data_IF_586767784146
#
_entry.id   IF_586767784146
#
_cell.length_a   1.000
_cell.length_b   1.000
_cell.length_c   1.000
_cell.angle_alpha   90.00
_cell.angle_beta   90.00
_cell.angle_gamma   90.00
#
_symmetry.space_group_name_H-M   'P 1'
#
loop_
_entity.id
_entity.type
_entity.pdbx_description
1 polymer ?
#
# COMPACT_ATOMS: atom_id res chain seq x y z
N UNK A 1 6.78 -15.55 -11.36
CA UNK A 1 5.88 -14.90 -10.25
C UNK A 1 5.04 -15.99 -10.08
N UNK A 2 4.93 -17.43 -9.56
CA UNK A 2 4.12 -18.56 -9.59
C UNK A 2 2.85 -18.45 -8.65
N UNK A 3 1.94 -18.03 -8.12
CA UNK A 3 1.06 -18.04 -7.03
C UNK A 3 0.78 -19.49 -6.90
N UNK A 4 1.58 -20.65 -6.65
CA UNK A 4 0.68 -21.70 -6.86
C UNK A 4 -0.05 -22.31 -4.89
N UNK A 5 -0.96 -21.63 -5.11
CA UNK A 5 -2.24 -22.36 -3.94
C UNK A 5 -1.51 -22.52 -2.53
N UNK A 6 -0.90 -21.58 -2.15
CA UNK A 6 -0.50 -21.38 -0.12
C UNK A 6 -1.55 -20.79 0.46
N UNK A 7 -2.14 -21.53 0.79
CA UNK A 7 -3.16 -21.28 1.78
C UNK A 7 -2.75 -20.14 2.99
N UNK A 8 -3.12 -18.43 2.60
CA UNK A 8 -2.42 -17.41 3.06
C UNK A 8 -3.67 -17.08 3.95
N UNK A 9 -3.16 -17.35 5.35
CA UNK A 9 -4.18 -16.83 6.83
C UNK A 9 -3.47 -15.39 6.91
N UNK A 10 -4.67 -14.48 7.21
CA UNK A 10 -3.99 -12.80 8.14
C UNK A 10 -5.17 -13.25 8.99
N UNK A 11 -4.78 -13.06 10.11
CA UNK A 11 -5.43 -12.58 11.51
C UNK A 11 -5.44 -11.44 11.66
N UNK A 12 -6.68 -10.27 11.41
CA UNK A 12 -6.90 -8.80 11.83
C UNK A 12 -7.65 -9.00 12.66
N UNK A 13 -7.65 -7.35 13.82
CA UNK A 13 -8.74 -6.86 14.38
C UNK A 13 -9.16 -5.88 13.78
N UNK A 14 -10.51 -6.10 14.75
CA UNK A 14 -11.52 -4.94 14.34
C UNK A 14 -12.06 -4.28 15.70
N UNK A 15 -12.42 -3.05 15.49
CA UNK A 15 -12.66 -2.35 16.67
C UNK A 15 -14.35 -2.25 16.90
N UNK A 16 -14.70 -3.13 17.79
CA UNK A 16 -16.12 -3.58 18.12
C UNK A 16 -16.77 -2.47 18.35
N UNK A 17 -15.77 -1.28 19.12
CA UNK A 17 -16.37 -0.28 19.97
C UNK A 17 -15.35 0.96 20.08
N UNK A 18 -15.57 2.03 19.44
CA UNK A 18 -15.34 3.41 19.57
C UNK A 18 -14.06 3.39 21.04
N UNK A 19 -12.75 4.06 20.33
CA UNK A 19 -11.58 4.06 21.40
C UNK A 19 -11.23 2.95 21.74
N UNK A 20 -11.28 1.81 20.84
CA UNK A 20 -10.58 0.28 21.48
C UNK A 20 -9.20 0.60 21.13
N UNK A 21 -8.14 0.17 21.71
CA UNK A 21 -7.06 -0.36 21.39
C UNK A 21 -6.59 -1.43 20.56
N UNK A 22 -6.03 -1.58 19.45
CA UNK A 22 -6.76 -2.91 18.63
C UNK A 22 -4.59 -3.35 19.13
N UNK A 23 -4.50 -4.80 18.69
CA UNK A 23 -3.26 -5.62 19.14
C UNK A 23 -2.80 -5.96 17.75
N UNK A 24 -4.04 -5.55 16.44
CA UNK A 24 -3.09 -6.14 15.31
C UNK A 24 -4.01 -4.77 14.44
N UNK A 25 -3.46 -5.49 12.87
CA UNK A 25 -3.46 -4.54 11.86
C UNK A 25 -5.02 -4.79 11.41
N UNK A 26 -5.80 -3.49 11.28
CA UNK A 26 -7.29 -3.72 10.69
C UNK A 26 -7.53 -3.66 9.37
N UNK A 27 -8.58 -4.79 8.88
CA UNK A 27 -8.74 -4.59 7.34
C UNK A 27 -8.94 -3.79 6.94
N UNK A 28 -9.00 -2.51 7.10
CA UNK A 28 -8.56 -1.38 6.60
C UNK A 28 -6.93 -1.54 6.56
N UNK A 29 -6.34 -1.35 6.98
CA UNK A 29 -5.10 -0.77 7.11
C UNK A 29 -4.40 -1.98 6.17
N UNK A 30 -4.81 -3.30 6.34
CA UNK A 30 -4.43 -4.24 5.67
C UNK A 30 -4.88 -3.81 4.00
N UNK A 31 -5.89 -3.59 3.55
CA UNK A 31 -5.99 -3.11 2.20
C UNK A 31 -5.57 -1.65 1.89
N UNK A 32 -5.02 -0.99 2.90
CA UNK A 32 -4.26 0.07 2.29
C UNK A 32 -2.62 -0.91 2.20
N UNK A 33 -2.37 -1.54 2.73
CA UNK A 33 -0.50 -1.66 2.57
C UNK A 33 -0.49 -2.61 1.61
N UNK A 34 -1.78 -3.50 1.18
CA UNK A 34 -2.02 -4.16 -0.07
C UNK A 34 -1.91 -3.31 -1.77
N UNK A 35 -2.58 -2.43 -1.33
CA UNK A 35 -2.99 -1.53 -2.38
C UNK A 35 -1.57 -0.57 -2.58
N UNK A 36 -0.95 -0.13 -1.45
CA UNK A 36 0.32 0.20 -1.75
C UNK A 36 1.68 -0.68 -1.82
N UNK A 37 1.43 -2.01 -1.82
CA UNK A 37 2.58 -3.10 -2.23
C UNK A 37 2.22 -3.65 -3.36
N UNK A 38 1.33 -3.40 -4.25
CA UNK A 38 1.00 -4.26 -5.41
C UNK A 38 1.18 -2.96 -6.25
N UNK A 39 1.13 -1.68 -5.79
CA UNK A 39 0.83 -0.29 -7.16
C UNK A 39 3.05 -0.04 -6.66
N UNK A 40 3.16 -0.04 -5.77
CA UNK A 40 4.69 -0.10 -5.54
C UNK A 40 5.93 -1.08 -6.54
N UNK A 41 5.11 -2.40 -6.35
CA UNK A 41 5.43 -3.66 -7.03
C UNK A 41 5.45 -3.41 -8.78
N UNK A 42 4.26 -2.49 -9.24
CA UNK A 42 4.53 -2.10 -10.76
C UNK A 42 5.48 -1.12 -11.01
N UNK A 43 5.37 0.10 -10.02
CA UNK A 43 6.00 1.06 -10.47
C UNK A 43 7.62 0.68 -10.20
N UNK A 44 7.74 0.10 -9.56
CA UNK A 44 9.30 -0.59 -9.33
C UNK A 44 9.64 -1.94 -10.85
N UNK A 45 9.16 -2.34 -11.41
CA UNK A 45 8.68 -3.17 -12.89
C UNK A 45 8.88 -2.25 -13.54
N UNK A 46 8.00 -1.17 -13.79
CA UNK A 46 7.74 -0.12 -14.64
C UNK A 46 9.71 0.79 -14.95
N UNK A 47 9.70 0.95 -13.81
CA UNK A 47 11.32 1.94 -13.48
C UNK A 47 12.22 0.99 -14.48
N UNK A 48 12.14 -0.32 -13.50
CA UNK A 48 13.31 -1.40 -14.58
C UNK A 48 13.49 -1.20 -15.93
N UNK A 49 12.30 -1.13 -17.02
CA UNK A 49 11.95 -1.77 -18.03
C UNK A 49 12.35 -0.09 -18.66
N UNK A 50 12.07 0.96 -17.68
CA UNK A 50 12.67 2.18 -18.67
C UNK A 50 14.16 2.41 -18.12
N UNK A 51 14.70 1.30 -17.46
CA UNK A 51 16.30 1.40 -17.63
C UNK A 51 16.89 2.26 -16.59
N UNK A 52 15.96 3.06 -15.46
CA UNK A 52 16.68 3.74 -14.67
C UNK A 52 17.02 2.86 -13.76
N UNK A 53 18.20 3.56 -12.89
CA UNK A 53 19.11 3.66 -11.59
C UNK A 53 18.13 3.14 -10.31
N UNK A 54 17.02 2.30 -10.47
CA UNK A 54 15.89 2.95 -8.98
C UNK A 54 16.80 1.97 -7.95
N UNK A 55 17.47 2.36 -7.03
CA UNK A 55 17.62 1.57 -5.51
C UNK A 55 16.92 1.36 -4.99
N UNK A 56 15.47 2.04 -5.01
CA UNK A 56 14.30 1.45 -3.82
C UNK A 56 13.61 2.23 -4.32
N UNK A 57 12.03 1.90 -3.95
CA UNK A 57 11.25 2.54 -4.31
C UNK A 57 9.85 2.15 -2.80
N UNK A 58 9.58 3.23 -1.97
CA UNK A 58 8.52 3.16 -1.09
C UNK A 58 7.15 3.91 -1.30
N UNK A 59 5.82 3.26 -0.79
CA UNK A 59 4.83 3.72 -0.98
C UNK A 59 4.26 3.84 0.27
N UNK A 60 3.70 5.16 0.58
CA UNK A 60 2.75 5.26 1.70
C UNK A 60 1.48 5.47 0.97
N UNK A 61 0.79 4.61 2.03
CA UNK A 61 -1.17 4.72 1.73
C UNK A 61 -1.64 5.51 2.69
N UNK A 62 -2.73 6.78 2.67
CA UNK A 62 -3.69 7.35 3.36
C UNK A 62 -4.77 7.04 3.06
N UNK A 63 -5.53 6.50 4.16
CA UNK A 63 -7.02 6.47 3.71
C UNK A 63 -7.98 7.32 4.54
N UNK A 64 -8.68 8.46 4.10
CA UNK A 64 -9.43 8.92 5.11
C UNK A 64 -11.08 8.14 4.77
N UNK A 65 -11.30 7.68 6.02
CA UNK A 65 -13.02 7.46 6.49
C UNK A 65 -14.00 8.07 6.46
N UNK A 66 -14.97 8.00 6.30
CA UNK A 66 -16.39 8.37 6.45
C UNK A 66 -16.78 8.12 7.94
N UNK A 67 -16.95 8.89 9.07
CA UNK A 67 -17.52 8.72 10.02
C UNK A 67 -18.99 7.87 10.01
N UNK A 68 -19.67 8.30 8.77
CA UNK A 68 -21.24 7.86 8.63
C UNK A 68 -21.42 6.86 8.25
N UNK A 69 -22.28 6.16 8.50
CA UNK A 69 -22.41 4.78 7.67
C UNK A 69 -23.19 4.84 5.84
N UNK A 70 -22.25 4.21 5.35
CA UNK A 70 -21.08 3.22 5.66
C UNK A 70 -20.55 3.98 5.61
N UNK A 71 -19.48 3.24 6.59
CA UNK A 71 -18.05 3.80 6.75
C UNK A 71 -17.18 3.31 5.56
N UNK A 72 -16.71 3.81 4.37
CA UNK A 72 -15.80 3.59 3.37
C UNK A 72 -14.25 4.26 3.40
N UNK A 73 -13.95 4.18 2.86
CA UNK A 73 -12.80 5.35 2.51
C UNK A 73 -13.70 6.17 1.33
N UNK A 74 -13.54 7.60 1.82
CA UNK A 74 -14.09 8.58 0.74
C UNK A 74 -12.88 8.82 -0.27
N UNK A 75 -11.60 9.01 0.26
CA UNK A 75 -10.33 9.32 -0.56
C UNK A 75 -9.35 8.07 0.58
N UNK A 76 -8.55 7.55 -0.90
CA UNK A 76 -7.15 7.32 -0.83
C UNK A 76 -6.14 7.88 -1.44
N UNK A 77 -5.22 8.16 -0.90
CA UNK A 77 -3.71 9.12 -1.22
C UNK A 77 -2.63 7.71 -1.04
N UNK A 78 -1.64 7.95 -2.66
CA UNK A 78 -0.55 7.09 -1.92
C UNK A 78 0.48 8.02 -2.54
N UNK A 79 1.34 8.42 -1.55
CA UNK A 79 2.86 8.98 -1.62
C UNK A 79 3.47 7.57 -2.39
N UNK A 80 4.52 8.36 -3.47
CA UNK A 80 5.72 7.61 -4.18
C UNK A 80 7.32 8.03 -3.71
N UNK A 81 7.77 7.57 -3.13
CA UNK A 81 9.48 7.90 -2.55
C UNK A 81 10.05 6.96 -3.61
N UNK A 82 10.43 7.39 -5.15
CA UNK A 82 11.82 6.64 -5.43
C UNK A 82 13.10 7.11 -5.19
N UNK A 83 14.03 6.60 -4.81
CA UNK A 83 14.95 6.22 -4.72
C UNK A 83 15.86 6.06 -5.34
N UNK A 84 17.48 6.60 -5.82
CA UNK A 84 17.99 6.35 -7.06
C UNK A 84 19.12 6.86 -7.34
N UNK A 85 20.74 6.55 -7.88
CA UNK A 85 21.24 7.73 -8.64
C UNK A 85 21.39 7.89 -9.74
N UNK A 86 20.91 8.87 -10.31
CA UNK A 86 20.40 8.87 -11.84
C UNK A 86 19.51 8.61 -12.16
N UNK A 87 18.60 8.57 -11.73
CA UNK A 87 17.08 8.73 -11.96
C UNK A 87 16.83 9.91 -12.28
N UNK A 88 16.17 9.80 -13.38
CA UNK A 88 15.59 11.21 -14.66
C UNK A 88 14.36 11.40 -13.59
N UNK A 89 14.09 12.57 -13.43
CA UNK A 89 13.08 13.17 -12.59
C UNK A 89 11.56 13.07 -13.88
N UNK A 90 12.01 12.87 -15.00
CA UNK A 90 10.70 13.58 -16.04
C UNK A 90 10.55 11.39 -16.12
N UNK A 91 10.55 10.58 -15.71
CA UNK A 91 10.51 9.25 -15.74
C UNK A 91 9.44 8.92 -14.12
N UNK A 92 9.44 9.44 -13.46
CA UNK A 92 8.84 9.14 -12.11
C UNK A 92 7.71 10.39 -12.10
#
# INVERSE_FOLDING_TARGET
MTAANERFAVTTDFPTKPGATLAGVTPMELLLASLAACTGSVVASLLARLHQPVAGVEVEARGVRRDEHPTIFANIALEFVVRGRGVEPAAV
#
